data_IF_283089385419
#
_entry.id   IF_283089385419
#
_cell.length_a   1.000
_cell.length_b   1.000
_cell.length_c   1.000
_cell.angle_alpha   90.00
_cell.angle_beta   90.00
_cell.angle_gamma   90.00
#
_symmetry.space_group_name_H-M   'P 1'
#
loop_
_entity.id
_entity.type
_entity.pdbx_description
1 polymer ?
#
# COMPACT_ATOMS: atom_id res chain seq x y z
N UNK A 1 -0.18 0.51 -17.63
CA UNK A 1 0.95 0.25 -17.55
C UNK A 1 1.48 -0.52 -16.84
N UNK A 2 2.61 -1.54 -17.08
CA UNK A 2 2.47 -2.68 -16.26
C UNK A 2 4.09 -3.06 -15.46
N UNK A 3 3.77 -2.73 -14.53
CA UNK A 3 5.18 -2.81 -13.60
C UNK A 3 6.49 -3.82 -13.83
N UNK A 4 6.45 -4.70 -14.32
CA UNK A 4 7.06 -5.71 -15.04
C UNK A 4 7.79 -5.39 -16.53
N UNK A 5 7.31 -4.30 -16.60
CA UNK A 5 8.10 -3.39 -18.37
C UNK A 5 8.89 -2.92 -17.76
N UNK A 6 10.75 -3.01 -17.89
CA UNK A 6 11.10 -1.35 -17.16
C UNK A 6 11.12 -0.45 -18.50
N UNK A 7 10.46 -0.11 -19.64
CA UNK A 7 10.48 1.56 -19.93
C UNK A 7 9.13 1.62 -19.16
N UNK A 8 8.09 0.93 -19.13
CA UNK A 8 6.87 1.91 -18.16
C UNK A 8 7.19 1.91 -16.84
N UNK A 9 7.98 1.30 -16.53
CA UNK A 9 8.49 0.99 -14.89
C UNK A 9 9.49 2.73 -14.77
N UNK A 10 10.25 2.76 -15.83
CA UNK A 10 11.13 3.85 -15.86
C UNK A 10 10.27 5.20 -16.32
N UNK A 11 9.49 5.20 -16.96
CA UNK A 11 8.45 6.60 -17.49
C UNK A 11 7.91 6.65 -15.90
N UNK A 12 7.21 5.88 -15.44
CA UNK A 12 6.33 6.49 -14.35
C UNK A 12 7.49 6.82 -12.85
N UNK A 13 8.37 6.39 -13.14
CA UNK A 13 9.64 7.16 -12.13
C UNK A 13 9.72 8.46 -12.82
N UNK A 14 10.19 8.72 -13.96
CA UNK A 14 10.40 10.02 -14.86
C UNK A 14 8.85 11.10 -14.65
N UNK A 15 7.77 10.82 -15.11
CA UNK A 15 7.35 11.27 -14.39
C UNK A 15 6.81 12.22 -12.83
N UNK A 16 7.23 11.02 -12.47
CA UNK A 16 6.84 11.67 -11.09
C UNK A 16 7.48 12.78 -10.68
N UNK A 17 9.52 11.77 -11.15
CA UNK A 17 10.46 12.61 -10.59
C UNK A 17 10.82 14.36 -11.14
N UNK A 18 10.17 14.40 -12.74
CA UNK A 18 10.23 15.92 -13.35
C UNK A 18 8.94 16.91 -12.64
N UNK A 19 7.86 16.16 -11.75
CA UNK A 19 7.05 16.65 -11.05
C UNK A 19 8.40 17.79 -10.24
N UNK A 20 8.68 16.78 -9.59
CA UNK A 20 9.85 17.45 -8.24
C UNK A 20 10.66 18.41 -9.05
N UNK A 21 10.95 17.92 -10.08
CA UNK A 21 12.19 18.78 -10.90
C UNK A 21 11.55 20.25 -11.42
N UNK A 22 10.63 20.20 -11.61
CA UNK A 22 10.17 21.87 -12.40
C UNK A 22 8.97 22.10 -11.50
N UNK A 23 8.41 21.99 -10.77
CA UNK A 23 7.76 21.95 -9.86
C UNK A 23 7.83 22.37 -8.35
N UNK A 24 7.17 23.88 -7.98
CA UNK A 24 7.77 23.98 -5.84
C UNK A 24 7.00 23.19 -5.45
N UNK A 25 6.94 22.17 -5.53
CA UNK A 25 6.24 20.96 -4.41
C UNK A 25 6.62 20.40 -3.26
N UNK A 26 5.79 20.32 -2.28
CA UNK A 26 5.92 19.80 -1.08
C UNK A 26 6.76 18.29 -1.07
N UNK A 27 5.84 17.98 -2.21
CA UNK A 27 5.47 16.22 -2.04
C UNK A 27 4.46 15.99 -3.18
N UNK A 28 4.94 14.38 -3.38
CA UNK A 28 4.31 13.71 -3.89
C UNK A 28 3.31 13.16 -4.01
N UNK A 29 1.93 12.75 -4.31
CA UNK A 29 1.36 11.51 -3.77
C UNK A 29 0.61 10.47 -4.88
N UNK A 30 1.94 9.14 -4.35
CA UNK A 30 1.10 8.17 -5.45
C UNK A 30 -0.19 7.52 -5.95
N UNK A 31 -0.70 7.73 -6.26
CA UNK A 31 -2.25 7.02 -6.73
C UNK A 31 -1.89 5.71 -7.56
N UNK A 32 -2.62 4.62 -7.42
CA UNK A 32 -3.01 3.68 -8.15
C UNK A 32 -1.40 2.86 -8.28
N UNK A 33 -0.23 3.04 -7.48
CA UNK A 33 1.42 2.36 -7.49
C UNK A 33 1.31 1.32 -7.13
N UNK A 34 0.21 -0.16 -7.80
CA UNK A 34 -0.40 -1.69 -7.74
C UNK A 34 -0.37 -1.91 -8.45
N UNK A 35 -0.58 -3.13 -8.74
CA UNK A 35 -1.21 -3.95 -9.90
C UNK A 35 -2.79 -3.85 -10.03
N UNK A 36 -3.72 -4.09 -11.44
CA UNK A 36 -4.90 -3.77 -11.58
C UNK A 36 -5.73 -4.70 -10.55
N UNK A 37 -7.15 -4.14 -10.65
CA UNK A 37 -8.36 -4.98 -10.35
C UNK A 37 -8.78 -5.40 -11.60
N UNK A 38 -9.83 -6.03 -11.14
CA UNK A 38 -10.52 -7.24 -11.59
C UNK A 38 -9.95 -8.52 -12.39
N UNK A 39 -9.03 -8.85 -11.25
CA UNK A 39 -8.22 -10.13 -11.02
C UNK A 39 -9.21 -11.28 -11.33
N UNK A 40 -8.82 -12.30 -11.88
CA UNK A 40 -9.72 -13.76 -12.25
C UNK A 40 -10.35 -14.44 -10.83
N UNK A 41 -9.99 -13.97 -9.84
CA UNK A 41 -10.08 -14.55 -8.55
C UNK A 41 -9.96 -13.73 -6.97
N UNK A 42 -10.57 -13.50 -5.65
CA UNK A 42 -10.31 -13.08 -4.70
C UNK A 42 -8.20 -13.39 -4.46
N UNK A 43 -7.49 -12.51 -3.97
CA UNK A 43 -5.91 -13.47 -3.50
C UNK A 43 -5.39 -13.85 -4.33
N UNK A 44 -6.02 -13.91 -6.33
CA UNK A 44 -5.30 -14.56 -7.60
C UNK A 44 -4.66 -12.80 -8.29
N UNK A 45 -3.52 -12.30 -8.04
CA UNK A 45 -2.94 -11.79 -8.76
C UNK A 45 -2.67 -12.22 -10.39
N UNK A 46 -3.75 -12.14 -11.38
CA UNK A 46 -3.72 -12.49 -12.57
C UNK A 46 -3.21 -11.31 -13.57
N UNK A 47 -2.56 -10.16 -13.79
CA UNK A 47 -2.10 -9.49 -14.50
C UNK A 47 -0.35 -9.37 -14.45
N UNK A 48 0.52 -8.93 -15.40
CA UNK A 48 1.30 -9.21 -15.68
C UNK A 48 2.33 -9.58 -16.24
N UNK A 49 1.82 -10.48 -17.30
CA UNK A 49 1.97 -11.27 -18.28
C UNK A 49 2.35 -10.78 -19.81
N UNK A 50 2.85 -9.78 -19.87
CA UNK A 50 3.22 -8.94 -20.67
C UNK A 50 4.76 -10.01 -21.14
N UNK A 51 5.06 -9.99 -22.39
CA UNK A 51 6.53 -11.07 -23.29
C UNK A 51 7.65 -10.35 -22.14
N UNK A 52 7.72 -9.15 -21.84
CA UNK A 52 8.81 -8.70 -21.51
C UNK A 52 8.90 -9.16 -20.00
N UNK A 53 7.71 -8.66 -19.37
CA UNK A 53 8.38 -9.09 -18.01
C UNK A 53 7.93 -10.53 -17.50
N UNK A 54 7.50 -11.52 -18.43
CA UNK A 54 8.11 -13.21 -18.54
C UNK A 54 9.12 -13.43 -18.49
N UNK A 55 9.79 -12.57 -19.57
CA UNK A 55 11.46 -12.88 -19.78
C UNK A 55 12.08 -12.59 -18.80
N UNK A 56 12.11 -11.62 -18.20
CA UNK A 56 13.02 -11.44 -16.95
C UNK A 56 12.55 -11.81 -15.70
N UNK A 57 11.67 -12.11 -15.61
CA UNK A 57 11.27 -13.60 -14.28
C UNK A 57 12.09 -14.66 -14.64
N UNK A 58 11.28 -15.61 -16.03
CA UNK A 58 12.15 -16.39 -16.65
C UNK A 58 13.72 -16.45 -15.85
N UNK A 59 14.24 -15.39 -16.80
CA UNK A 59 15.98 -14.73 -16.37
C UNK A 59 15.99 -15.05 -15.14
N UNK A 60 15.24 -14.33 -13.93
CA UNK A 60 15.96 -13.78 -12.76
C UNK A 60 15.68 -15.02 -11.87
N UNK A 61 14.84 -15.80 -12.44
CA UNK A 61 14.18 -17.41 -11.39
C UNK A 61 15.13 -18.53 -11.66
N UNK A 62 15.61 -18.24 -13.08
CA UNK A 62 16.59 -19.43 -13.93
C UNK A 62 15.05 -20.36 -14.12
N UNK A 63 13.69 -20.12 -15.16
CA UNK A 63 12.74 -20.51 -15.33
C UNK A 63 12.14 -20.46 -16.65
N UNK A 64 11.83 -21.73 -17.35
CA UNK A 64 11.72 -21.74 -18.86
C UNK A 64 9.77 -21.53 -18.96
N UNK A 65 8.95 -21.81 -17.95
CA UNK A 65 7.79 -21.42 -17.99
C UNK A 65 7.08 -20.54 -17.86
N UNK A 66 5.54 -20.27 -18.24
CA UNK A 66 4.93 -19.70 -18.00
C UNK A 66 3.70 -19.61 -16.53
N UNK A 67 4.27 -19.38 -15.48
CA UNK A 67 4.00 -19.61 -13.98
C UNK A 67 2.49 -19.47 -13.79
N UNK A 68 1.49 -20.28 -13.18
CA UNK A 68 0.72 -19.72 -12.75
C UNK A 68 0.26 -18.46 -12.06
N UNK A 69 -1.06 -17.68 -12.18
CA UNK A 69 -1.33 -16.61 -11.02
C UNK A 69 -0.94 -16.59 -10.19
N UNK A 70 -1.19 -17.80 -9.26
CA UNK A 70 -0.49 -17.88 -8.14
C UNK A 70 0.51 -18.38 -6.77
N UNK A 71 1.41 -18.61 -8.72
CA UNK A 71 2.74 -18.90 -8.10
C UNK A 71 3.35 -17.82 -7.24
N UNK A 72 4.22 -18.62 -6.00
CA UNK A 72 4.52 -17.91 -5.05
C UNK A 72 5.93 -16.61 -5.60
N UNK A 73 6.79 -17.47 -6.50
CA UNK A 73 8.22 -16.67 -6.87
C UNK A 73 7.69 -15.95 -7.98
N UNK A 74 6.11 -15.88 -8.75
CA UNK A 74 5.94 -14.74 -9.66
C UNK A 74 5.18 -13.63 -9.40
N UNK A 75 4.51 -14.02 -8.03
CA UNK A 75 3.75 -13.24 -7.00
C UNK A 75 4.74 -12.17 -6.06
N UNK A 76 5.58 -12.86 -5.74
CA UNK A 76 6.92 -12.00 -4.87
C UNK A 76 7.51 -11.37 -6.11
N UNK A 77 7.80 -11.67 -7.40
CA UNK A 77 8.67 -11.31 -8.29
C UNK A 77 7.91 -9.59 -9.03
N UNK A 78 6.93 -10.11 -9.28
CA UNK A 78 6.03 -8.98 -9.58
C UNK A 78 5.82 -7.90 -8.62
N UNK A 79 5.25 -8.13 -6.78
CA UNK A 79 5.49 -7.34 -5.88
C UNK A 79 7.10 -6.24 -5.51
N UNK A 80 8.08 -7.23 -6.16
CA UNK A 80 9.05 -6.47 -6.10
C UNK A 80 9.45 -5.50 -7.17
N UNK A 81 8.98 -5.34 -8.22
CA UNK A 81 8.33 -4.49 -9.38
C UNK A 81 8.13 -3.83 -9.23
N UNK A 82 6.96 -3.34 -8.08
CA UNK A 82 6.36 -2.01 -7.63
C UNK A 82 7.03 -1.31 -6.87
N UNK A 83 7.81 -2.17 -5.69
CA UNK A 83 8.29 -1.90 -4.57
C UNK A 83 9.51 -1.18 -5.53
N UNK A 84 10.00 -1.48 -6.77
CA UNK A 84 11.49 -0.73 -7.10
C UNK A 84 10.98 0.42 -7.63
N UNK A 85 9.82 0.13 -8.60
CA UNK A 85 8.90 1.73 -8.83
C UNK A 85 9.28 2.96 -7.88
N UNK A 86 8.66 2.59 -6.55
CA UNK A 86 8.60 3.30 -5.19
C UNK A 86 10.23 3.92 -4.60
N UNK A 87 10.83 2.92 -4.47
CA UNK A 87 12.27 3.14 -4.00
C UNK A 87 12.99 4.12 -4.84
N UNK A 88 12.91 3.56 -6.60
CA UNK A 88 13.37 4.41 -7.49
C UNK A 88 12.90 6.28 -7.45
N UNK A 89 11.56 6.05 -7.19
CA UNK A 89 11.21 7.57 -7.01
C UNK A 89 11.17 8.35 -5.79
N UNK A 90 11.50 7.39 -4.84
CA UNK A 90 11.49 7.60 -3.01
C UNK A 90 12.88 8.73 -3.55
N UNK A 91 13.98 7.80 -4.40
CA UNK A 91 15.83 8.15 -4.40
C UNK A 91 15.98 9.53 -5.35
N UNK A 92 15.45 9.61 -5.75
CA UNK A 92 15.62 10.45 -6.95
C UNK A 92 14.90 11.54 -6.76
N UNK A 93 13.36 11.75 -6.21
CA UNK A 93 13.09 13.04 -5.19
C UNK A 93 13.68 13.83 -4.38
N UNK A 94 14.07 12.56 -3.57
CA UNK A 94 15.31 12.95 -2.74
C UNK A 94 16.32 13.53 -2.81
N UNK A 95 16.76 13.31 -4.24
CA UNK A 95 18.04 13.85 -4.28
C UNK A 95 18.00 14.86 -4.87
N UNK A 96 16.79 14.95 -5.83
CA UNK A 96 16.12 16.23 -6.36
C UNK A 96 16.03 17.56 -5.22
N UNK A 97 15.22 17.23 -4.64
CA UNK A 97 14.96 17.96 -3.33
C UNK A 97 14.01 17.33 -1.99
N UNK A 98 16.01 17.46 -0.99
CA UNK A 98 15.68 16.33 0.48
C UNK A 98 14.74 16.77 1.25
N UNK A 99 13.53 17.83 1.21
CA UNK A 99 12.40 18.07 1.97
C UNK A 99 11.27 17.41 0.85
N UNK A 100 11.38 16.80 0.23
CA UNK A 100 10.12 16.26 -0.72
C UNK A 100 9.60 15.04 0.32
N UNK A 101 8.49 15.43 0.07
CA UNK A 101 7.86 13.76 0.79
C UNK A 101 7.25 13.01 -0.37
N UNK A 102 7.19 11.71 -0.02
CA UNK A 102 6.80 10.96 -0.32
C UNK A 102 4.74 10.35 -0.07
N UNK A 103 3.94 10.24 -0.99
CA UNK A 103 3.14 9.59 -0.05
C UNK A 103 2.56 8.48 -1.29
N UNK A 104 1.20 7.96 -0.66
CA UNK A 104 0.81 6.92 -1.42
C UNK A 104 -0.63 6.48 -1.13
N UNK A 105 -1.04 6.62 -1.97
CA UNK A 105 -3.06 6.07 -1.70
C UNK A 105 -2.54 4.45 -2.00
N UNK A 106 -3.41 3.48 -1.04
CA UNK A 106 -3.48 2.51 -0.60
C UNK A 106 -4.10 1.51 -0.38
N UNK A 107 -4.00 0.59 -0.62
CA UNK A 107 -5.90 -0.08 -0.60
C UNK A 107 -5.77 -1.20 0.98
N UNK A 108 -7.37 -0.50 0.61
CA UNK A 108 -8.15 -1.72 2.49
C UNK A 108 -8.79 -2.35 1.82
N UNK A 109 -9.11 -3.28 1.18
CA UNK A 109 -10.31 -3.75 0.54
C UNK A 109 -10.62 -5.56 1.84
N UNK A 110 -11.49 -5.74 1.65
CA UNK A 110 -12.44 -6.46 2.42
C UNK A 110 -11.95 -6.54 3.80
N UNK A 111 -12.54 -7.69 5.00
CA UNK A 111 -11.41 -7.78 6.27
C UNK A 111 -10.06 -6.70 6.06
N UNK A 112 -9.35 -6.63 6.95
CA UNK A 112 -8.04 -6.38 7.64
C UNK A 112 -7.44 -7.40 7.51
N UNK A 113 -6.13 -7.12 8.18
CA UNK A 113 -4.50 -8.45 8.21
C UNK A 113 -5.64 -8.87 9.89
N UNK A 114 -6.03 -8.50 10.69
CA UNK A 114 -6.83 -9.44 12.15
C UNK A 114 -7.59 -10.07 11.31
N UNK A 115 -8.73 -10.37 10.49
CA UNK A 115 -9.38 -11.33 10.66
C UNK A 115 -8.87 -12.02 9.49
N UNK A 116 -8.31 -11.45 8.40
CA UNK A 116 -7.72 -12.23 7.24
C UNK A 116 -6.38 -13.15 7.68
N UNK A 117 -5.65 -12.92 8.95
CA UNK A 117 -4.74 -14.14 9.79
C UNK A 117 -3.59 -13.63 9.33
N UNK A 118 -3.23 -12.36 9.12
CA UNK A 118 -2.26 -11.41 8.88
C UNK A 118 -1.84 -10.50 7.41
N UNK A 119 -0.99 -9.43 7.30
CA UNK A 119 -0.88 -8.62 6.13
C UNK A 119 -0.79 -9.56 4.62
N UNK A 120 -0.27 -10.31 5.04
CA UNK A 120 0.79 -11.27 4.08
C UNK A 120 -0.63 -11.93 2.96
N UNK A 121 -2.08 -12.28 3.91
CA UNK A 121 -3.09 -12.76 3.52
C UNK A 121 -4.41 -11.84 2.90
N UNK A 122 -3.89 -10.42 3.37
CA UNK A 122 -4.81 -9.54 2.68
C UNK A 122 -4.84 -9.05 1.29
N UNK A 123 -5.56 -8.83 0.70
CA UNK A 123 -5.65 -8.60 -0.88
C UNK A 123 -5.31 -7.14 -1.14
N UNK A 124 -4.49 -6.21 -0.46
CA UNK A 124 -3.82 -5.53 -0.44
C UNK A 124 -1.93 -6.31 -0.86
N UNK A 125 -2.00 -7.08 -0.29
CA UNK A 125 -0.69 -7.52 -0.27
C UNK A 125 -1.31 -8.69 -1.23
N UNK A 126 -1.61 -9.75 -1.51
CA UNK A 126 -1.91 -11.31 -1.69
C UNK A 126 -2.37 -10.73 -3.36
N UNK A 127 -3.30 -9.90 -4.00
CA UNK A 127 -4.04 -9.36 -5.08
C UNK A 127 -3.36 -8.55 -5.74
N UNK A 128 -3.51 -7.28 -4.57
CA UNK A 128 -3.24 -6.01 -5.57
C UNK A 128 -1.31 -5.85 -5.66
N UNK A 129 -0.47 -6.92 -5.23
CA UNK A 129 1.06 -6.82 -4.85
C UNK A 129 1.59 -5.21 -4.28
N UNK A 130 0.35 -4.76 -3.55
CA UNK A 130 0.92 -3.49 -2.92
C UNK A 130 1.69 -3.64 -1.40
N UNK A 131 2.54 -3.41 -1.42
CA UNK A 131 3.28 -4.01 -0.32
C UNK A 131 3.96 -2.71 0.55
N UNK A 132 2.64 -1.61 1.32
CA UNK A 132 2.89 -0.59 1.66
C UNK A 132 3.56 -0.84 2.93
N UNK A 133 3.63 -1.50 3.62
CA UNK A 133 3.96 -1.83 4.50
C UNK A 133 5.36 -2.02 4.77
N UNK A 134 6.04 -2.93 3.83
CA UNK A 134 7.07 -3.17 3.17
C UNK A 134 7.63 -1.48 3.07
N UNK A 135 7.05 -0.96 2.51
CA UNK A 135 7.81 0.79 1.70
C UNK A 135 8.22 1.35 3.06
N UNK A 136 7.35 1.84 3.92
CA UNK A 136 6.95 2.24 5.20
C UNK A 136 8.27 1.61 6.03
N UNK A 137 8.08 0.75 6.24
CA UNK A 137 9.54 -0.03 7.17
C UNK A 137 10.80 0.17 6.51
N UNK A 138 11.08 0.16 5.37
CA UNK A 138 12.47 0.18 4.38
C UNK A 138 11.71 1.88 4.52
N UNK A 139 10.90 2.50 4.82
CA UNK A 139 11.29 4.35 4.72
C UNK A 139 11.63 4.81 3.06
N UNK A 140 10.61 4.31 1.99
CA UNK A 140 10.75 4.70 1.22
C UNK A 140 9.25 5.53 0.82
N UNK A 141 8.41 5.15 1.68
CA UNK A 141 7.26 5.88 1.84
C UNK A 141 7.24 6.90 3.22
N UNK A 142 6.71 8.18 3.10
CA UNK A 142 7.05 9.18 4.12
C UNK A 142 5.46 9.05 4.50
N UNK A 143 4.37 8.98 4.01
CA UNK A 143 2.71 8.78 4.40
C UNK A 143 1.84 7.62 3.65
N UNK A 144 2.15 6.81 4.42
CA UNK A 144 0.63 5.80 3.64
C UNK A 144 -0.58 6.49 4.08
N UNK A 145 -1.48 6.56 2.72
CA UNK A 145 -3.33 6.71 2.97
C UNK A 145 -3.86 5.71 2.70
N UNK A 146 -4.10 4.72 3.33
CA UNK A 146 -5.25 3.81 3.29
C UNK A 146 -6.43 4.47 3.03
N UNK A 147 -6.91 3.86 1.52
CA UNK A 147 -8.53 4.35 1.00
C UNK A 147 -9.27 3.52 1.83
N UNK A 148 -9.53 3.65 2.95
CA UNK A 148 -10.26 2.98 3.72
C UNK A 148 -11.98 3.10 3.76
N UNK A 149 -12.63 2.85 2.61
CA UNK A 149 -13.79 3.44 2.00
C UNK A 149 -14.89 2.53 2.33
N UNK A 150 -15.47 3.02 3.51
CA UNK A 150 -16.06 1.24 4.16
C UNK A 150 -17.45 2.62 4.23
N UNK A 151 -18.83 1.38 4.46
CA UNK A 151 -19.80 2.55 4.96
C UNK A 151 -20.28 1.78 6.39
N UNK A 152 -20.31 2.55 7.25
CA UNK A 152 -20.68 2.63 8.96
C UNK A 152 -21.60 1.76 9.11
N UNK A 153 -23.14 2.05 7.88
CA UNK A 153 -24.02 1.86 8.52
C UNK A 153 -24.07 -0.12 7.87
N UNK A 154 -23.08 -0.22 7.40
CA UNK A 154 -22.78 -1.86 6.97
C UNK A 154 -22.43 -2.35 8.01
N UNK A 155 -22.80 -3.26 9.07
CA UNK A 155 -21.95 -3.62 10.12
C UNK A 155 -22.07 -4.47 10.94
N UNK A 156 -22.89 -6.02 10.08
CA UNK A 156 -23.54 -7.14 10.26
C UNK A 156 -22.95 -7.70 9.33
N UNK A 157 -23.08 -9.23 9.66
CA UNK A 157 -22.70 -10.46 8.88
C UNK A 157 -21.30 -10.46 8.25
N UNK A 158 -21.24 -11.17 7.06
CA UNK A 158 -19.83 -11.22 6.24
C UNK A 158 -19.29 -10.01 5.58
N UNK A 159 -20.11 -9.06 5.46
CA UNK A 159 -19.54 -7.66 5.12
C UNK A 159 -20.05 -6.75 5.97
N UNK A 160 -19.20 -6.44 7.14
CA UNK A 160 -19.29 -5.89 8.24
C UNK A 160 -18.55 -4.82 8.17
N UNK A 161 -18.91 -3.59 7.15
CA UNK A 161 -17.57 -2.62 6.94
C UNK A 161 -17.11 -2.07 7.95
N UNK A 162 -18.24 -1.91 9.01
CA UNK A 162 -17.24 -0.83 10.12
C UNK A 162 -16.22 -1.79 10.89
N UNK A 163 -16.17 -3.11 11.06
CA UNK A 163 -15.29 -3.94 11.18
C UNK A 163 -13.81 -4.23 10.87
N UNK A 164 -14.37 -3.77 9.36
CA UNK A 164 -13.16 -3.75 8.04
C UNK A 164 -12.61 -2.47 8.53
N UNK A 165 -13.52 -1.31 8.22
CA UNK A 165 -12.68 -0.08 8.72
C UNK A 165 -11.74 0.23 9.86
N UNK A 166 -12.24 -0.46 10.84
CA UNK A 166 -11.45 -0.51 12.40
C UNK A 166 -10.22 -1.50 12.61
N UNK A 167 -10.19 -2.48 11.59
CA UNK A 167 -9.25 -3.09 11.58
C UNK A 167 -8.30 -2.53 10.73
N UNK A 168 -8.27 -1.92 9.53
CA UNK A 168 -7.39 -1.38 8.65
C UNK A 168 -6.78 -0.15 9.62
N UNK A 169 -7.79 0.43 10.40
CA UNK A 169 -7.33 1.94 10.95
C UNK A 169 -6.42 1.55 11.90
N UNK A 170 -6.71 0.28 12.71
CA UNK A 170 -5.88 0.11 13.78
C UNK A 170 -4.51 -0.44 13.35
N UNK A 171 -4.36 -1.51 12.09
CA UNK A 171 -3.29 -1.86 11.24
C UNK A 171 -2.21 -0.88 10.57
N UNK A 172 -2.93 0.19 10.25
CA UNK A 172 -2.47 1.47 9.38
C UNK A 172 -1.97 2.26 11.03
N UNK A 173 -2.64 2.17 12.13
CA UNK A 173 -1.83 3.18 13.12
C UNK A 173 -0.65 2.42 13.79
N UNK A 174 -0.77 1.04 14.08
CA UNK A 174 0.30 -0.08 14.56
C UNK A 174 1.55 0.41 13.61
N UNK A 175 1.57 0.38 12.51
CA UNK A 175 2.38 -0.22 11.18
C UNK A 175 3.19 1.10 10.81
N UNK A 176 3.06 2.16 11.87
CA UNK A 176 3.67 3.91 11.04
C UNK A 176 5.13 3.37 11.11
N UNK A 177 6.00 2.60 11.63
CA UNK A 177 7.38 2.87 11.92
C UNK A 177 7.69 4.00 12.46
N UNK A 178 8.72 4.82 11.63
CA UNK A 178 9.51 5.94 11.65
C UNK A 178 8.93 7.08 10.70
N UNK A 179 7.48 6.57 10.30
CA UNK A 179 6.55 7.07 9.06
C UNK A 179 5.62 7.79 9.80
N UNK A 180 4.48 8.20 8.91
CA UNK A 180 2.96 8.57 9.15
C UNK A 180 1.80 7.98 8.40
N UNK A 181 0.85 7.17 9.04
CA UNK A 181 -0.37 6.93 7.95
C UNK A 181 -1.56 7.99 8.38
N UNK A 182 -2.02 8.37 7.49
CA UNK A 182 -3.59 9.10 7.96
C UNK A 182 -4.84 8.35 6.93
N UNK A 183 -5.73 7.31 7.42
CA UNK A 183 -6.59 6.93 7.23
C UNK A 183 -7.79 7.74 6.11
N UNK A 184 -8.26 7.26 4.59
CA UNK A 184 -8.58 7.90 3.91
C UNK A 184 -10.20 7.16 4.12
N UNK A 185 -11.28 8.54 4.59
CA UNK A 185 -12.18 7.54 4.85
C UNK A 185 -13.79 7.31 3.98
N UNK A 186 -13.43 8.33 3.15
CA UNK A 186 -14.09 8.69 1.47
C UNK A 186 -15.17 9.10 2.41
N UNK A 187 -15.89 10.08 2.97
CA UNK A 187 -16.82 10.89 3.82
C UNK A 187 -17.88 10.91 3.01
N UNK A 188 -17.73 10.96 1.55
CA UNK A 188 -18.98 10.84 0.74
C UNK A 188 -19.91 9.38 0.79
N UNK A 189 -19.38 8.42 1.41
CA UNK A 189 -20.09 7.38 1.53
C UNK A 189 -20.94 7.28 3.19
N UNK A 190 -20.71 8.38 4.05
CA UNK A 190 -21.28 8.26 5.33
C UNK A 190 -22.20 9.53 5.48
N UNK A 191 -23.52 9.54 6.71
CA UNK A 191 -23.62 10.65 6.63
C UNK A 191 -22.75 11.40 7.90
N UNK A 192 -22.38 13.00 8.04
CA UNK A 192 -21.79 13.86 9.06
C UNK A 192 -21.64 13.04 10.14
N UNK A 193 -22.67 12.49 10.87
CA UNK A 193 -22.86 11.68 12.12
C UNK A 193 -21.96 10.65 12.64
N UNK A 194 -21.79 10.02 11.62
CA UNK A 194 -21.33 8.26 11.19
C UNK A 194 -19.79 8.97 10.78
N UNK A 195 -19.57 9.65 10.21
CA UNK A 195 -18.00 10.45 10.22
C UNK A 195 -17.60 10.50 10.94
N UNK A 196 -18.04 11.50 12.18
CA UNK A 196 -17.75 11.74 13.12
C UNK A 196 -17.16 10.97 14.17
N UNK A 197 -18.58 10.26 14.77
CA UNK A 197 -18.76 9.21 15.91
C UNK A 197 -18.01 7.98 15.62
N UNK A 198 -17.67 7.60 14.52
CA UNK A 198 -17.29 6.26 14.06
C UNK A 198 -15.08 5.98 13.78
N UNK A 199 -15.07 7.28 13.22
CA UNK A 199 -13.85 7.61 12.76
C UNK A 199 -12.51 8.22 13.60
N UNK A 200 -13.10 9.68 13.93
CA UNK A 200 -12.60 10.26 14.84
C UNK A 200 -12.39 9.54 15.90
N UNK A 201 -13.12 9.61 16.81
CA UNK A 201 -13.38 8.50 18.20
C UNK A 201 -11.93 7.46 18.81
N UNK A 202 -11.96 6.98 17.69
CA UNK A 202 -11.54 5.45 18.11
C UNK A 202 -9.80 5.23 17.69
N UNK A 203 -9.70 6.46 16.33
CA UNK A 203 -8.44 6.70 15.85
C UNK A 203 -7.62 7.52 17.00
N UNK A 204 -8.21 8.15 18.12
CA UNK A 204 -7.09 8.36 19.59
C UNK A 204 -7.28 8.24 20.50
N UNK A 205 -7.53 6.57 20.78
CA UNK A 205 -7.46 5.82 21.37
C UNK A 205 -6.30 5.35 21.62
N UNK A 206 -5.45 5.35 22.44
CA UNK A 206 -3.83 4.99 22.89
C UNK A 206 -4.01 3.33 22.58
N UNK A 207 -2.53 2.51 21.75
CA UNK A 207 -2.33 1.07 21.76
C UNK A 207 -1.47 0.75 22.91
N UNK A 208 -2.01 0.13 23.74
CA UNK A 208 -1.34 -1.02 25.19
C UNK A 208 0.23 -0.94 24.70
N UNK A 209 0.75 -1.21 23.36
CA UNK A 209 2.03 -1.28 23.10
C UNK A 209 3.16 -0.46 23.06
N UNK A 210 2.68 0.97 22.94
CA UNK A 210 3.15 2.36 23.14
C UNK A 210 3.36 2.15 24.48
N UNK A 211 3.33 2.07 25.37
CA UNK A 211 3.51 2.57 27.14
C UNK A 211 4.55 1.88 27.44
N UNK A 212 5.11 0.84 26.89
CA UNK A 212 6.09 0.13 27.32
C UNK A 212 7.57 0.16 26.53
N UNK A 213 7.63 0.88 25.40
CA UNK A 213 8.75 1.59 24.79
C UNK A 213 9.54 3.12 25.29
N UNK A 214 8.28 3.73 25.62
CA UNK A 214 9.17 4.99 26.23
C UNK A 214 9.39 4.95 27.89
N UNK A 215 9.33 3.48 28.72
CA UNK A 215 10.29 3.24 29.98
C UNK A 215 11.28 3.31 29.84
N UNK A 216 12.17 3.16 29.43
CA UNK A 216 13.71 2.69 29.09
C UNK A 216 14.41 3.85 28.64
N UNK A 217 14.74 4.75 29.04
CA UNK A 217 15.96 5.92 28.25
C UNK A 217 16.16 7.06 29.65
N UNK A 218 16.04 6.78 31.03
CA UNK A 218 16.49 7.13 32.19
C UNK A 218 17.59 6.40 32.89
N UNK A 219 18.39 6.50 32.78
CA UNK A 219 20.07 5.93 33.76
C UNK A 219 20.62 5.61 33.14
#
# INVERSE_FOLDING_TARGET
MDPGHPDAAQWVVDVATSLVANYDVDGINLDRIRYPDGNLGTNLPSWGYNATALARFQTAMGRVDRPPAGDAQWTQWRRDQVTSIVRKIYLQAYALKPRVRISADTIAYGYGPQTQGGWTSTRTYAELLQDWRGWMQEGILDLNIPMDYKRDASNTGSNNQRQMFTEWAEFAKDNQFRRQAVVGTALYLNDVGSSLRGRLGRLLVPHPRRSRERGCAQR
#
